data_IF_954809327923
#
_entry.id   IF_954809327923
#
_cell.length_a   1.000
_cell.length_b   1.000
_cell.length_c   1.000
_cell.angle_alpha   90.00
_cell.angle_beta   90.00
_cell.angle_gamma   90.00
#
_symmetry.space_group_name_H-M   'P 1'
#
loop_
_entity.id
_entity.type
_entity.pdbx_description
1 polymer ?
#
# COMPACT_ATOMS: atom_id res chain seq x y z
N UNK A 1 -44.85 7.74 -6.06
CA UNK A 1 -45.13 6.79 -5.16
C UNK A 1 -45.77 6.04 -6.59
N UNK A 2 -45.74 4.72 -6.65
CA UNK A 2 -45.98 3.42 -7.42
C UNK A 2 -44.91 3.37 -9.02
N UNK A 3 -43.48 2.93 -8.53
CA UNK A 3 -42.82 2.22 -9.70
C UNK A 3 -42.04 0.90 -8.73
N UNK A 4 -41.82 0.64 -7.36
CA UNK A 4 -41.77 -0.18 -6.99
C UNK A 4 -42.05 -1.67 -6.66
N UNK A 5 -41.16 -2.38 -7.90
CA UNK A 5 -42.12 -3.59 -8.10
C UNK A 5 -41.37 -4.71 -9.20
N UNK A 6 -40.28 -4.26 -10.03
CA UNK A 6 -39.87 -5.11 -10.49
C UNK A 6 -38.71 -6.16 -10.11
N UNK A 7 -39.38 -7.08 -9.53
CA UNK A 7 -38.13 -8.33 -8.85
C UNK A 7 -38.13 -9.00 -10.11
N UNK A 8 -36.47 -8.55 -10.68
CA UNK A 8 -36.04 -9.40 -11.67
C UNK A 8 -35.58 -10.78 -11.19
N UNK A 9 -35.65 -11.27 -11.65
CA UNK A 9 -36.04 -12.99 -11.59
C UNK A 9 -34.99 -13.44 -11.95
N UNK A 10 -34.25 -14.02 -11.06
CA UNK A 10 -32.91 -14.91 -11.18
C UNK A 10 -33.20 -15.75 -12.70
N UNK A 11 -33.99 -16.07 -13.17
CA UNK A 11 -34.49 -16.41 -14.44
C UNK A 11 -33.86 -15.85 -15.99
N UNK A 12 -34.36 -14.33 -15.46
CA UNK A 12 -33.95 -13.73 -16.90
C UNK A 12 -32.33 -13.43 -16.44
N UNK A 13 -31.42 -13.41 -15.40
CA UNK A 13 -30.71 -13.36 -15.68
C UNK A 13 -29.42 -14.92 -16.04
N UNK A 14 -30.55 -15.68 -16.55
CA UNK A 14 -29.81 -17.33 -16.83
C UNK A 14 -30.17 -17.60 -18.28
N UNK A 15 -31.14 -16.27 -19.05
CA UNK A 15 -31.30 -16.82 -20.32
C UNK A 15 -29.80 -17.20 -21.30
N UNK A 16 -29.75 -18.36 -21.31
CA UNK A 16 -28.18 -19.35 -21.73
C UNK A 16 -28.13 -19.30 -23.01
N UNK A 17 -28.56 -18.82 -24.13
CA UNK A 17 -28.10 -18.71 -25.10
C UNK A 17 -27.47 -17.78 -26.11
N UNK A 18 -27.04 -16.38 -24.77
CA UNK A 18 -26.31 -15.25 -25.68
C UNK A 18 -25.04 -14.84 -24.48
N UNK A 19 -24.48 -15.89 -23.97
CA UNK A 19 -23.46 -15.83 -23.10
C UNK A 19 -22.08 -16.26 -23.85
N UNK A 20 -21.14 -15.01 -23.63
CA UNK A 20 -20.05 -15.07 -24.31
C UNK A 20 -19.18 -16.20 -23.27
N UNK A 21 -18.07 -17.39 -24.39
CA UNK A 21 -17.73 -18.25 -23.64
C UNK A 21 -16.83 -18.44 -22.37
N UNK A 22 -16.51 -16.85 -22.14
CA UNK A 22 -15.51 -16.14 -20.86
C UNK A 22 -16.89 -16.35 -20.00
N UNK A 23 -17.73 -15.88 -19.95
CA UNK A 23 -18.72 -15.57 -19.06
C UNK A 23 -19.71 -17.00 -18.63
N UNK A 24 -19.64 -18.20 -19.72
CA UNK A 24 -19.91 -19.27 -19.52
C UNK A 24 -19.31 -19.78 -18.64
N UNK A 25 -18.05 -20.10 -18.12
CA UNK A 25 -17.28 -20.07 -17.34
C UNK A 25 -16.91 -19.54 -15.88
N UNK A 26 -17.31 -18.45 -15.77
CA UNK A 26 -17.97 -17.77 -14.89
C UNK A 26 -18.91 -18.30 -13.51
N UNK A 27 -20.03 -18.91 -15.07
CA UNK A 27 -21.28 -18.67 -14.24
C UNK A 27 -21.13 -20.25 -14.04
N UNK A 28 -20.68 -20.96 -14.27
CA UNK A 28 -20.30 -22.47 -14.13
C UNK A 28 -19.38 -22.09 -12.44
N UNK A 29 -18.13 -22.13 -12.87
CA UNK A 29 -17.68 -21.45 -11.58
C UNK A 29 -18.34 -21.12 -10.62
N UNK A 30 -19.12 -20.25 -10.46
CA UNK A 30 -19.60 -19.74 -9.59
C UNK A 30 -20.79 -20.56 -8.71
N UNK A 31 -21.35 -21.48 -9.33
CA UNK A 31 -22.44 -22.49 -9.58
C UNK A 31 -21.83 -23.96 -8.47
N UNK A 32 -20.71 -24.03 -8.95
CA UNK A 32 -19.82 -25.05 -8.14
C UNK A 32 -19.05 -24.31 -6.84
N UNK A 33 -19.03 -22.84 -7.02
CA UNK A 33 -18.54 -22.24 -5.69
C UNK A 33 -20.05 -22.10 -4.66
N UNK A 34 -21.20 -22.40 -5.14
CA UNK A 34 -22.58 -21.73 -4.42
C UNK A 34 -23.22 -23.45 -3.90
N UNK A 35 -22.61 -24.40 -4.58
CA UNK A 35 -23.09 -25.83 -4.33
C UNK A 35 -21.87 -26.39 -3.30
N UNK A 36 -20.54 -25.52 -3.18
CA UNK A 36 -19.72 -25.55 -2.08
C UNK A 36 -20.21 -25.02 -0.77
N UNK A 37 -20.59 -24.02 -1.22
CA UNK A 37 -20.80 -22.99 0.25
C UNK A 37 -22.14 -23.73 1.10
N UNK A 38 -23.01 -24.26 0.14
CA UNK A 38 -24.44 -24.81 0.25
C UNK A 38 -23.48 -26.00 1.34
N UNK A 39 -22.85 -27.00 0.60
CA UNK A 39 -22.17 -27.82 1.68
C UNK A 39 -21.19 -27.56 2.82
N UNK A 40 -20.90 -26.21 3.00
CA UNK A 40 -19.66 -26.29 4.26
C UNK A 40 -18.76 -26.17 3.85
N UNK A 41 -18.13 -26.64 2.31
CA UNK A 41 -16.71 -27.16 1.93
C UNK A 41 -15.66 -26.16 2.67
N UNK A 42 -14.63 -26.46 3.16
CA UNK A 42 -13.98 -25.42 3.84
C UNK A 42 -13.55 -24.49 2.31
N UNK A 43 -13.12 -24.95 0.91
CA UNK A 43 -12.51 -24.51 0.07
C UNK A 43 -13.66 -23.09 -0.61
N UNK A 44 -14.31 -23.43 -0.08
CA UNK A 44 -16.31 -22.71 -0.87
C UNK A 44 -16.00 -22.07 0.15
N UNK A 45 -16.08 -21.57 2.44
CA UNK A 45 -16.14 -20.69 2.61
C UNK A 45 -14.79 -19.99 2.43
N UNK A 46 -13.58 -20.32 2.50
CA UNK A 46 -12.46 -19.53 2.00
C UNK A 46 -12.85 -17.96 1.22
N UNK A 47 -13.57 -18.35 0.11
CA UNK A 47 -14.23 -17.06 -0.67
C UNK A 47 -14.97 -16.50 0.06
N UNK A 48 -15.48 -16.86 0.71
CA UNK A 48 -16.80 -15.69 1.35
C UNK A 48 -15.61 -15.01 2.36
N UNK A 49 -14.79 -15.69 3.55
CA UNK A 49 -14.68 -15.17 4.39
C UNK A 49 -13.17 -14.22 4.00
N UNK A 50 -12.85 -14.45 2.72
CA UNK A 50 -11.73 -13.69 1.88
C UNK A 50 -12.30 -12.43 1.32
N UNK A 51 -13.46 -12.44 1.20
CA UNK A 51 -13.86 -10.62 1.20
C UNK A 51 -14.37 -9.92 1.62
N UNK A 52 -14.49 -9.06 1.52
CA UNK A 52 -14.68 -8.30 2.53
C UNK A 52 -16.19 -8.29 2.56
N UNK A 53 -16.10 -8.19 4.37
CA UNK A 53 -17.20 -8.57 5.02
C UNK A 53 -18.04 -7.05 4.90
N UNK A 54 -17.61 -6.11 5.69
CA UNK A 54 -18.05 -4.70 5.80
C UNK A 54 -17.05 -3.87 5.92
N UNK A 55 -17.29 -2.40 5.83
CA UNK A 55 -16.04 -1.38 5.98
C UNK A 55 -16.21 -0.99 7.24
N UNK A 56 -15.21 -1.47 8.12
CA UNK A 56 -14.86 -1.29 9.57
C UNK A 56 -14.74 0.19 9.80
N UNK A 57 -15.18 0.84 10.62
CA UNK A 57 -14.94 2.15 10.95
C UNK A 57 -15.30 3.15 9.63
N UNK A 58 -16.38 2.72 9.01
CA UNK A 58 -17.12 4.09 8.10
C UNK A 58 -17.13 5.34 8.96
N UNK A 59 -17.81 5.20 10.35
CA UNK A 59 -17.86 6.55 10.54
C UNK A 59 -17.45 7.32 11.14
N UNK A 60 -16.07 6.38 11.11
CA UNK A 60 -14.60 7.24 11.27
C UNK A 60 -13.82 7.46 10.22
N UNK A 61 -14.71 7.46 9.01
CA UNK A 61 -14.22 8.19 7.59
C UNK A 61 -13.56 6.74 7.19
N UNK A 62 -13.16 5.54 7.61
CA UNK A 62 -12.38 4.27 6.65
C UNK A 62 -13.53 4.03 5.48
N UNK A 63 -12.78 4.20 4.26
CA UNK A 63 -13.54 4.43 2.74
C UNK A 63 -13.61 3.05 1.84
N UNK A 64 -12.90 2.04 2.24
CA UNK A 64 -12.01 0.74 2.13
C UNK A 64 -12.20 -0.73 2.69
N UNK A 65 -12.23 -1.38 2.19
CA UNK A 65 -12.56 -2.96 3.10
C UNK A 65 -12.06 -4.04 2.20
N UNK A 66 -10.85 -4.25 2.24
CA UNK A 66 -9.80 -4.88 1.44
C UNK A 66 -10.02 -6.47 1.34
N UNK A 67 -10.42 -6.96 2.59
CA UNK A 67 -10.42 -8.72 2.65
C UNK A 67 -9.08 -8.84 2.68
N UNK A 68 -9.30 -10.50 2.89
CA UNK A 68 -7.83 -11.29 2.71
C UNK A 68 -7.33 -11.55 1.27
N UNK A 69 -6.38 -10.74 1.19
CA UNK A 69 -6.21 -10.83 -0.73
C UNK A 69 -5.38 -12.34 -0.61
N UNK A 70 -4.55 -12.89 0.16
CA UNK A 70 -3.18 -13.54 0.09
C UNK A 70 -4.66 -15.22 0.42
N UNK A 71 -5.04 -15.56 1.34
CA UNK A 71 -6.50 -16.38 1.31
C UNK A 71 -7.01 -16.37 0.23
N UNK A 72 -7.93 -15.49 -0.48
CA UNK A 72 -8.23 -15.57 -2.11
C UNK A 72 -7.88 -16.19 -3.00
N UNK A 73 -6.56 -15.52 -3.54
CA UNK A 73 -5.59 -16.22 -4.55
C UNK A 73 -4.94 -17.38 -4.45
N UNK A 74 -4.56 -17.85 -2.57
CA UNK A 74 -3.99 -19.30 -2.18
C UNK A 74 -5.23 -20.30 -2.09
N UNK A 75 -6.72 -20.02 -2.65
CA UNK A 75 -7.87 -20.98 -2.51
C UNK A 75 -7.74 -21.52 -3.77
N UNK A 76 -7.18 -23.03 -3.90
CA UNK A 76 -7.65 -23.57 -4.86
C UNK A 76 -8.62 -24.79 -4.87
N UNK A 77 -9.60 -25.08 -6.07
CA UNK A 77 -10.60 -25.87 -6.28
C UNK A 77 -9.75 -27.00 -6.96
N UNK A 78 -9.94 -28.52 -6.41
CA UNK A 78 -9.57 -29.58 -7.36
C UNK A 78 -10.98 -30.75 -7.50
N UNK A 79 -10.78 -31.08 -8.49
CA UNK A 79 -11.57 -32.18 -8.96
C UNK A 79 -11.94 -33.16 -7.92
N UNK A 80 -13.17 -33.66 -7.28
CA UNK A 80 -13.07 -34.77 -6.94
C UNK A 80 -13.88 -36.25 -7.24
N UNK A 81 -14.10 -35.89 -8.68
CA UNK A 81 -14.53 -36.80 -9.71
C UNK A 81 -13.65 -38.01 -9.68
N UNK A 82 -14.39 -39.60 -9.45
CA UNK A 82 -12.87 -40.81 -9.82
C UNK A 82 -12.18 -40.44 -11.15
N UNK A 83 -12.66 -40.14 -11.99
CA UNK A 83 -12.13 -39.91 -13.83
C UNK A 83 -11.20 -38.64 -13.81
N UNK A 84 -11.06 -37.90 -12.94
CA UNK A 84 -10.37 -36.59 -12.85
C UNK A 84 -9.77 -36.25 -11.29
N UNK A 85 -9.47 -36.86 -11.11
CA UNK A 85 -9.44 -36.91 -9.19
C UNK A 85 -8.10 -35.78 -8.94
N UNK A 86 -8.20 -34.59 -8.47
CA UNK A 86 -6.37 -33.99 -8.02
C UNK A 86 -6.35 -32.62 -9.20
N UNK A 87 -7.08 -32.92 -10.63
CA UNK A 87 -7.03 -31.93 -11.53
C UNK A 87 -7.64 -30.65 -11.00
N UNK A 88 -7.25 -29.70 -11.22
CA UNK A 88 -7.78 -27.99 -11.05
C UNK A 88 -8.51 -27.60 -12.18
N UNK A 89 -9.75 -27.25 -10.82
CA UNK A 89 -10.65 -26.99 -11.70
C UNK A 89 -10.57 -25.23 -11.96
N UNK A 90 -10.86 -24.90 -10.40
CA UNK A 90 -10.49 -23.13 -10.71
C UNK A 90 -9.42 -22.98 -9.52
N UNK A 91 -8.76 -21.58 -9.59
CA UNK A 91 -8.84 -20.77 -8.04
C UNK A 91 -9.65 -19.77 -7.93
N UNK A 92 -8.93 -18.75 -6.46
CA UNK A 92 -9.61 -17.54 -6.19
C UNK A 92 -8.78 -16.79 -7.25
N UNK A 93 -9.51 -15.77 -7.39
CA UNK A 93 -9.00 -14.52 -8.06
C UNK A 93 -9.65 -13.25 -7.04
N UNK A 94 -8.83 -12.56 -7.21
CA UNK A 94 -9.02 -11.42 -5.79
C UNK A 94 -9.63 -9.93 -6.80
N UNK A 95 -10.89 -9.70 -6.63
CA UNK A 95 -11.30 -8.28 -7.43
C UNK A 95 -10.44 -7.17 -6.54
N UNK A 96 -10.59 -5.67 -6.83
CA UNK A 96 -10.91 -4.40 -6.04
C UNK A 96 -12.28 -4.08 -6.69
N UNK A 97 -12.75 -3.65 -5.82
CA UNK A 97 -14.16 -3.09 -6.75
C UNK A 97 -13.99 -1.40 -6.30
N UNK A 98 -14.28 -0.77 -6.83
CA UNK A 98 -14.54 0.96 -6.43
C UNK A 98 -16.10 0.84 -6.73
N UNK A 99 -16.89 2.03 -5.82
CA UNK A 99 -17.46 2.33 -5.27
C UNK A 99 -17.88 4.06 -5.35
N UNK A 100 -18.61 4.71 -6.19
CA UNK A 100 -17.99 6.37 -6.00
C UNK A 100 -19.82 7.04 -6.12
N UNK A 101 -19.83 7.73 -4.90
CA UNK A 101 -21.33 8.24 -5.17
C UNK A 101 -21.52 9.49 -5.78
N UNK A 102 -22.44 9.07 -6.25
CA UNK A 102 -23.15 10.46 -7.11
C UNK A 102 -22.89 11.96 -6.89
N UNK A 103 -21.86 12.85 -7.04
CA UNK A 103 -21.73 14.06 -6.85
C UNK A 103 -22.45 14.91 -7.82
N UNK A 104 -22.33 16.26 -7.51
CA UNK A 104 -22.96 17.27 -8.72
C UNK A 104 -21.40 17.35 -9.67
N UNK A 105 -21.49 17.95 -11.09
CA UNK A 105 -19.93 18.69 -11.21
C UNK A 105 -19.36 19.76 -10.64
N UNK A 106 -17.83 19.62 -10.26
CA UNK A 106 -17.56 20.60 -9.36
C UNK A 106 -17.51 22.30 -9.87
N UNK A 107 -18.07 22.78 -9.67
CA UNK A 107 -18.02 24.33 -9.92
C UNK A 107 -17.45 25.08 -9.58
N UNK A 108 -16.55 24.90 -8.71
CA UNK A 108 -15.53 25.48 -7.99
C UNK A 108 -14.61 24.77 -6.61
N UNK A 109 -13.52 25.59 -6.53
CA UNK A 109 -12.46 24.86 -5.20
C UNK A 109 -13.37 25.35 -4.11
N UNK A 110 -13.84 24.34 -3.36
CA UNK A 110 -14.92 24.39 -2.10
C UNK A 110 -13.97 24.29 -1.05
N UNK A 111 -14.07 24.27 0.14
CA UNK A 111 -12.92 24.04 1.68
C UNK A 111 -13.68 22.38 2.19
N UNK A 112 -13.20 21.75 1.91
CA UNK A 112 -13.10 20.01 2.63
C UNK A 112 -14.49 20.33 3.59
N UNK A 113 -14.53 21.50 4.31
CA UNK A 113 -15.57 21.12 5.77
C UNK A 113 -16.96 22.35 5.43
N UNK A 114 -17.32 22.29 4.23
CA UNK A 114 -18.33 22.88 3.59
C UNK A 114 -19.49 22.33 3.27
N UNK A 115 -20.70 22.12 3.45
CA UNK A 115 -21.37 21.58 2.79
C UNK A 115 -21.69 21.77 1.17
N UNK A 116 -21.61 21.52 0.21
CA UNK A 116 -22.08 22.10 -0.94
C UNK A 116 -23.69 22.45 -0.98
N UNK A 117 -23.86 23.42 -1.06
CA UNK A 117 -24.74 24.39 -1.64
C UNK A 117 -26.03 23.23 -2.19
N UNK A 118 -25.44 22.45 -3.15
CA UNK A 118 -26.30 21.49 -4.06
C UNK A 118 -26.59 20.08 -3.29
N UNK A 119 -26.28 19.84 -1.82
CA UNK A 119 -26.54 19.07 -1.36
C UNK A 119 -27.16 19.40 0.16
N UNK A 120 -27.27 20.29 0.34
CA UNK A 120 -28.44 20.93 1.37
C UNK A 120 -29.52 20.69 0.66
N UNK A 121 -30.03 20.73 0.03
CA UNK A 121 -31.55 20.36 0.40
C UNK A 121 -32.15 18.85 0.44
N UNK A 122 -30.59 18.28 0.39
CA UNK A 122 -31.21 16.35 0.50
C UNK A 122 -30.71 15.95 1.87
N UNK A 123 -30.27 16.60 3.00
CA UNK A 123 -30.09 16.47 4.22
C UNK A 123 -30.39 17.54 4.93
N UNK A 124 -31.89 16.82 5.76
CA UNK A 124 -31.83 17.65 7.11
C UNK A 124 -30.36 17.88 8.19
N UNK A 125 -30.80 19.18 8.92
CA UNK A 125 -29.44 19.92 9.22
C UNK A 125 -29.02 19.20 10.44
N UNK A 126 -29.88 18.11 11.28
CA UNK A 126 -29.76 17.12 12.17
C UNK A 126 -29.31 15.98 11.89
N UNK A 127 -29.47 15.76 10.86
CA UNK A 127 -29.41 14.04 10.31
C UNK A 127 -27.76 13.75 10.42
N UNK A 128 -27.40 12.63 10.43
CA UNK A 128 -25.98 12.06 10.40
C UNK A 128 -25.96 12.00 8.97
N UNK A 129 -26.65 12.40 7.65
CA UNK A 129 -26.34 12.16 6.63
C UNK A 129 -25.97 13.80 6.31
N UNK A 130 -26.19 14.64 7.47
CA UNK A 130 -25.90 15.98 7.01
C UNK A 130 -24.18 16.09 7.57
N UNK A 131 -23.70 15.83 8.42
CA UNK A 131 -22.94 15.73 8.83
C UNK A 131 -21.76 14.77 7.84
N UNK A 132 -21.92 13.83 7.24
CA UNK A 132 -21.25 12.94 6.03
C UNK A 132 -21.38 13.82 5.05
N UNK A 133 -22.49 14.58 4.55
CA UNK A 133 -22.56 15.61 3.66
C UNK A 133 -21.16 16.60 3.38
N UNK A 134 -20.56 17.27 4.78
CA UNK A 134 -19.62 17.93 4.60
C UNK A 134 -18.32 17.24 4.25
N UNK A 135 -18.08 16.02 4.73
CA UNK A 135 -16.84 15.15 3.75
C UNK A 135 -17.33 14.55 2.19
N UNK A 136 -18.69 15.09 1.27
CA UNK A 136 -18.48 14.49 0.00
C UNK A 136 -17.70 15.14 -0.80
N UNK A 137 -17.42 16.13 -0.60
CA UNK A 137 -16.14 16.60 -1.80
C UNK A 137 -14.85 15.77 -1.51
N UNK A 138 -14.68 14.83 -0.72
CA UNK A 138 -13.75 14.10 -0.58
C UNK A 138 -14.27 12.99 -1.62
N UNK A 139 -14.88 12.32 -1.94
CA UNK A 139 -15.46 11.64 -3.22
C UNK A 139 -15.30 12.10 -4.57
N UNK A 140 -14.85 13.21 -4.61
CA UNK A 140 -14.24 13.54 -6.25
C UNK A 140 -12.76 12.96 -6.31
N UNK A 141 -12.14 12.78 -4.81
CA UNK A 141 -11.04 12.21 -5.56
C UNK A 141 -10.85 10.79 -4.56
N UNK A 142 -11.20 10.11 -4.13
CA UNK A 142 -12.00 9.01 -2.89
C UNK A 142 -12.45 8.11 -3.40
N UNK A 143 -12.66 7.06 -3.83
CA UNK A 143 -13.39 6.00 -4.22
C UNK A 143 -13.89 4.74 -2.60
N UNK A 144 -14.72 4.43 -2.61
CA UNK A 144 -14.89 3.49 -1.92
C UNK A 144 -14.68 2.12 -2.20
N UNK A 145 -13.89 1.15 -1.81
CA UNK A 145 -12.65 0.62 -2.09
C UNK A 145 -13.26 -1.07 -1.35
N UNK A 146 -13.91 -1.62 -2.49
CA UNK A 146 -14.21 -3.03 -1.38
C UNK A 146 -13.57 -4.63 -2.57
N UNK A 147 -12.52 -5.14 -1.62
CA UNK A 147 -12.00 -6.00 -2.26
C UNK A 147 -13.22 -7.57 -2.11
N UNK A 148 -13.20 -8.30 -3.19
CA UNK A 148 -14.09 -9.54 -3.29
C UNK A 148 -13.49 -11.01 -3.90
N UNK A 149 -13.73 -11.69 -3.22
CA UNK A 149 -13.02 -13.30 -3.89
C UNK A 149 -13.86 -13.75 -4.68
N UNK A 150 -13.49 -14.06 -6.29
CA UNK A 150 -14.01 -14.57 -6.88
C UNK A 150 -13.47 -15.90 -8.09
N UNK A 151 -14.48 -16.51 -8.58
CA UNK A 151 -13.59 -18.17 -9.38
C UNK A 151 -13.05 -17.17 -10.45
N UNK A 152 -11.82 -17.74 -10.70
CA UNK A 152 -10.64 -17.31 -11.59
C UNK A 152 -11.09 -17.63 -13.43
N UNK A 153 -12.32 -17.79 -13.41
CA UNK A 153 -12.99 -17.75 -14.67
C UNK A 153 -13.90 -16.80 -15.02
N UNK A 154 -14.28 -15.86 -14.17
CA UNK A 154 -14.37 -15.00 -14.23
C UNK A 154 -13.41 -14.00 -14.79
N UNK A 155 -13.93 -12.83 -16.02
CA UNK A 155 -12.82 -12.09 -16.25
C UNK A 155 -13.40 -10.74 -16.00
N UNK A 156 -12.89 -9.92 -15.73
CA UNK A 156 -12.85 -8.06 -15.48
C UNK A 156 -14.28 -7.76 -15.82
N UNK A 157 -14.55 -7.85 -16.70
CA UNK A 157 -15.82 -7.57 -17.72
C UNK A 157 -16.95 -8.19 -16.70
N UNK A 158 -17.01 -9.19 -16.62
CA UNK A 158 -18.15 -10.25 -15.79
C UNK A 158 -18.38 -9.51 -14.88
N UNK A 159 -17.48 -9.17 -13.59
CA UNK A 159 -17.40 -8.73 -12.42
C UNK A 159 -18.01 -7.08 -12.70
N UNK A 160 -17.55 -6.41 -13.50
CA UNK A 160 -17.65 -5.19 -13.89
C UNK A 160 -19.00 -4.60 -14.19
N UNK A 161 -20.17 -5.74 -14.60
CA UNK A 161 -21.13 -6.12 -14.90
C UNK A 161 -22.05 -6.27 -13.57
N UNK A 162 -21.36 -6.88 -12.68
CA UNK A 162 -21.71 -6.96 -11.62
C UNK A 162 -21.98 -6.02 -10.25
N UNK A 163 -20.77 -5.05 -10.17
CA UNK A 163 -20.22 -4.41 -9.38
C UNK A 163 -21.02 -3.14 -10.41
N UNK A 164 -21.38 -2.58 -11.63
CA UNK A 164 -22.61 -1.80 -11.90
C UNK A 164 -24.14 -2.17 -11.24
N UNK A 165 -24.22 -3.37 -11.76
CA UNK A 165 -25.45 -3.27 -11.09
C UNK A 165 -25.79 -3.27 -9.65
N UNK A 166 -24.52 -3.58 -8.59
CA UNK A 166 -24.57 -3.65 -7.24
C UNK A 166 -24.42 -2.07 -7.05
N UNK A 167 -23.75 -1.06 -8.04
CA UNK A 167 -23.92 0.45 -7.60
C UNK A 167 -25.47 0.89 -7.89
N UNK A 168 -26.01 0.67 -9.21
CA UNK A 168 -27.05 1.50 -9.54
C UNK A 168 -28.26 0.75 -8.62
N UNK A 169 -28.33 -0.28 -7.56
CA UNK A 169 -29.29 -0.74 -6.50
C UNK A 169 -28.71 0.06 -4.85
N UNK A 170 -27.80 0.25 -4.87
CA UNK A 170 -26.76 0.90 -4.25
C UNK A 170 -26.90 2.68 -4.37
N UNK A 171 -27.04 3.54 -5.94
CA UNK A 171 -27.10 4.61 -6.17
C UNK A 171 -25.75 5.16 -6.19
N UNK A 172 -25.37 4.40 -6.49
CA UNK A 172 -23.33 5.08 -6.39
C UNK A 172 -23.01 4.12 -7.80
N UNK A 173 -22.07 5.05 -8.48
CA UNK A 173 -21.44 4.62 -9.42
C UNK A 173 -20.50 3.41 -9.13
N UNK A 174 -20.25 1.86 -9.66
CA UNK A 174 -19.57 0.75 -9.22
C UNK A 174 -18.72 0.74 -10.27
N UNK A 175 -17.01 0.37 -10.57
CA UNK A 175 -16.46 -0.07 -11.36
C UNK A 175 -15.28 -1.47 -10.99
N UNK A 176 -14.85 -2.02 -11.68
CA UNK A 176 -13.71 -3.11 -11.12
C UNK A 176 -12.20 -2.18 -11.24
N UNK A 177 -11.36 -2.22 -10.48
CA UNK A 177 -10.32 -1.67 -10.57
C UNK A 177 -9.10 -2.28 -11.04
N UNK A 178 -9.22 -3.80 -10.19
CA UNK A 178 -8.12 -4.63 -10.73
C UNK A 178 -8.67 -6.09 -10.20
N UNK A 179 -8.54 -7.01 -10.82
CA UNK A 179 -8.67 -8.28 -10.67
C UNK A 179 -7.40 -9.47 -10.73
N UNK A 180 -6.98 -9.88 -9.59
CA UNK A 180 -5.69 -10.88 -9.60
C UNK A 180 -5.81 -12.10 -8.95
N UNK A 181 -4.45 -12.72 -10.30
CA UNK A 181 -4.67 -14.51 -9.87
C UNK A 181 -3.56 -14.64 -9.11
N UNK A 182 -3.25 -15.79 -8.27
CA UNK A 182 -1.38 -15.85 -8.35
C UNK A 182 -1.15 -16.39 -9.34
N UNK A 183 -0.22 -15.63 -9.57
CA UNK A 183 0.99 -16.12 -10.90
C UNK A 183 2.44 -16.41 -9.98
N UNK A 184 2.78 -17.84 -10.32
CA UNK A 184 3.99 -17.68 -10.15
C UNK A 184 5.32 -16.72 -9.99
N UNK A 185 5.97 -16.26 -9.13
CA UNK A 185 6.75 -15.15 -9.26
C UNK A 185 7.79 -15.44 -10.04
N UNK A 186 7.68 -15.13 -10.98
CA UNK A 186 8.70 -14.71 -12.71
C UNK A 186 9.47 -13.63 -11.89
N UNK A 187 11.48 -13.82 -11.50
CA UNK A 187 11.97 -13.02 -11.79
C UNK A 187 11.98 -12.22 -12.47
N UNK A 188 11.92 -11.07 -12.77
CA UNK A 188 12.40 -9.98 -14.20
C UNK A 188 13.77 -9.70 -13.40
N UNK A 189 14.76 -9.49 -14.51
CA UNK A 189 15.72 -8.93 -14.83
C UNK A 189 16.11 -8.11 -13.47
N UNK A 190 15.09 -6.76 -13.60
CA UNK A 190 15.39 -5.81 -13.08
C UNK A 190 15.23 -5.68 -11.25
N UNK A 191 14.31 -7.26 -10.65
CA UNK A 191 14.59 -7.50 -9.64
C UNK A 191 15.51 -8.22 -9.15
N UNK A 192 15.84 -8.88 -9.63
CA UNK A 192 17.46 -9.24 -9.77
C UNK A 192 18.38 -8.47 -9.63
N UNK A 193 18.27 -7.96 -10.69
CA UNK A 193 19.38 -6.20 -10.22
C UNK A 193 19.32 -5.42 -9.18
N UNK A 194 17.82 -5.13 -8.81
CA UNK A 194 18.01 -4.55 -7.17
C UNK A 194 18.70 -5.26 -6.23
N UNK A 195 18.27 -6.83 -5.95
CA UNK A 195 18.76 -7.44 -5.21
C UNK A 195 20.11 -7.70 -5.01
N UNK A 196 20.49 -7.49 -6.05
CA UNK A 196 22.16 -7.98 -5.96
C UNK A 196 22.51 -6.23 -5.71
N UNK A 197 21.99 -5.35 -5.80
CA UNK A 197 22.58 -3.88 -5.62
C UNK A 197 22.50 -3.84 -4.12
N UNK A 198 20.91 -4.00 -3.60
CA UNK A 198 20.88 -3.69 -1.90
C UNK A 198 21.57 -4.90 -1.17
N UNK A 199 22.29 -6.40 -2.06
CA UNK A 199 22.93 -6.61 -1.33
C UNK A 199 24.55 -6.69 -1.36
N UNK A 200 24.83 -6.01 -2.26
CA UNK A 200 26.53 -5.40 -2.09
C UNK A 200 26.41 -4.51 -1.05
N UNK A 201 25.50 -3.58 -1.11
CA UNK A 201 25.35 -2.31 0.00
C UNK A 201 25.79 -3.03 1.78
N UNK A 202 24.70 -3.76 1.62
CA UNK A 202 24.38 -4.38 2.56
C UNK A 202 25.77 -5.59 3.35
N UNK A 203 26.29 -5.86 2.73
CA UNK A 203 27.74 -6.32 2.59
C UNK A 203 28.40 -5.92 2.86
N UNK A 204 28.66 -4.41 2.17
CA UNK A 204 29.61 -3.15 2.63
C UNK A 204 29.18 -3.01 3.77
N UNK A 205 28.34 -2.46 4.30
CA UNK A 205 28.08 -1.94 5.79
C UNK A 205 28.12 -3.53 6.82
N UNK A 206 28.08 -4.55 6.63
CA UNK A 206 28.13 -5.45 7.48
C UNK A 206 29.81 -5.49 7.66
N UNK A 207 30.17 -5.48 6.66
CA UNK A 207 32.18 -5.85 6.53
C UNK A 207 32.73 -3.91 7.17
N UNK A 208 32.30 -3.18 7.09
CA UNK A 208 32.82 -1.80 7.75
C UNK A 208 31.86 -1.63 9.25
N UNK A 209 31.31 -2.22 9.33
CA UNK A 209 30.74 -2.51 10.79
C UNK A 209 31.17 -3.38 11.90
N UNK A 210 31.68 -4.65 10.79
CA UNK A 210 32.25 -5.73 11.96
C UNK A 210 34.33 -4.96 12.10
N UNK A 211 34.69 -4.47 11.12
CA UNK A 211 35.69 -3.84 11.06
C UNK A 211 36.18 -2.53 11.96
N UNK A 212 34.76 -2.05 12.15
CA UNK A 212 34.90 -0.82 13.56
C UNK A 212 34.81 -1.22 14.61
N UNK A 213 33.93 -2.14 15.03
CA UNK A 213 33.50 -2.97 16.32
C UNK A 213 34.63 -3.89 16.56
N UNK A 214 35.66 -4.24 15.35
CA UNK A 214 37.25 -5.19 16.00
C UNK A 214 38.33 -4.29 16.21
N UNK A 215 38.17 -2.68 15.35
CA UNK A 215 39.46 -1.75 15.52
C UNK A 215 38.94 -1.06 17.02
N UNK A 216 37.68 -0.73 17.42
CA UNK A 216 36.92 -0.70 18.72
C UNK A 216 37.18 -1.35 19.69
N UNK A 217 37.46 -2.36 19.88
CA UNK A 217 37.71 -3.40 20.66
C UNK A 217 39.33 -3.62 21.06
N UNK A 218 39.89 -3.65 20.21
CA UNK A 218 41.67 -3.97 20.01
C UNK A 218 42.35 -2.64 19.79
N UNK A 219 41.87 -1.43 20.20
CA UNK A 219 42.02 -0.07 19.82
C UNK A 219 43.33 -0.08 18.57
N UNK A 220 43.45 -1.13 17.69
CA UNK A 220 44.04 -1.10 16.23
C UNK A 220 43.61 0.22 15.24
N UNK A 221 44.32 1.07 14.74
CA UNK A 221 44.25 1.86 13.71
C UNK A 221 44.67 1.47 12.31
N UNK A 222 44.02 1.48 11.63
CA UNK A 222 44.03 0.51 10.15
C UNK A 222 44.59 1.93 9.54
N UNK A 223 45.30 1.99 8.61
CA UNK A 223 45.93 2.94 7.81
C UNK A 223 46.02 2.98 6.58
N UNK A 224 45.13 1.37 5.70
CA UNK A 224 45.00 1.40 4.33
C UNK A 224 43.64 2.05 4.01
N UNK A 225 43.59 2.45 3.11
CA UNK A 225 42.79 3.35 1.82
C UNK A 225 41.58 2.64 1.92
N UNK A 226 41.67 1.34 1.77
CA UNK A 226 40.19 0.12 1.54
C UNK A 226 39.79 0.01 2.75
N UNK A 227 40.59 0.17 3.67
CA UNK A 227 39.41 -0.33 5.21
C UNK A 227 39.21 1.20 5.79
N UNK A 228 39.48 2.59 5.49
CA UNK A 228 39.22 4.09 5.74
C UNK A 228 37.65 3.91 4.73
N UNK A 229 37.51 3.39 3.77
CA UNK A 229 36.57 3.75 3.08
C UNK A 229 35.74 2.58 3.57
N UNK A 230 35.20 1.34 3.67
CA UNK A 230 34.74 0.51 4.43
C UNK A 230 34.37 0.75 5.82
N UNK A 231 35.15 1.59 6.45
CA UNK A 231 34.69 2.09 7.98
C UNK A 231 33.61 3.51 7.52
N UNK A 232 33.91 3.83 6.41
CA UNK A 232 33.03 5.03 6.45
C UNK A 232 31.43 4.59 6.04
N UNK A 233 31.52 3.24 5.89
CA UNK A 233 30.15 2.85 5.55
C UNK A 233 29.64 1.67 7.22
N UNK A 234 30.67 2.30 7.78
CA UNK A 234 30.08 1.18 9.33
C UNK A 234 28.43 2.42 10.17
N UNK A 235 27.53 1.15 9.91
CA UNK A 235 26.42 1.66 10.73
C UNK A 235 27.04 2.04 12.19
N UNK A 236 27.73 1.25 13.00
CA UNK A 236 27.90 1.66 14.34
C UNK A 236 28.65 3.12 14.38
N UNK A 237 29.68 3.25 13.94
CA UNK A 237 30.01 4.88 13.89
C UNK A 237 29.12 5.67 13.18
N UNK A 238 28.35 5.84 12.24
CA UNK A 238 27.34 6.66 11.29
C UNK A 238 26.22 6.57 12.93
N UNK A 239 25.69 5.99 12.87
CA UNK A 239 24.92 5.80 13.80
C UNK A 239 24.68 6.40 15.08
N UNK A 240 26.44 6.57 15.83
CA UNK A 240 27.24 6.93 16.73
C UNK A 240 26.72 8.38 16.72
N UNK A 241 27.66 9.10 15.41
CA UNK A 241 27.40 10.51 14.60
C UNK A 241 26.02 10.76 14.77
N UNK A 242 24.90 10.32 14.13
CA UNK A 242 23.56 10.44 14.07
C UNK A 242 22.75 10.54 15.25
N UNK A 243 23.18 9.87 16.43
CA UNK A 243 22.51 9.56 17.62
C UNK A 243 22.99 11.01 18.39
N UNK A 244 24.31 10.98 18.62
CA UNK A 244 24.89 12.04 19.10
C UNK A 244 24.20 13.79 18.15
N UNK A 245 23.86 14.35 19.25
CA UNK A 245 23.58 15.55 19.07
C UNK A 245 22.31 16.58 19.78
N UNK A 246 22.39 17.21 20.28
CA UNK A 246 21.44 17.88 20.36
C UNK A 246 20.88 19.04 18.75
N UNK A 247 21.14 18.26 17.91
CA UNK A 247 20.58 18.32 16.82
C UNK A 247 19.21 17.87 16.75
N UNK A 248 18.88 16.54 16.96
CA UNK A 248 17.74 16.01 17.06
C UNK A 248 16.44 16.70 17.54
N UNK A 249 16.87 17.78 18.03
CA UNK A 249 15.53 18.50 18.86
C UNK A 249 15.62 19.83 17.06
N UNK A 250 16.57 20.23 16.72
CA UNK A 250 16.63 21.05 15.77
C UNK A 250 16.50 21.43 14.51
N UNK A 251 16.79 19.67 14.09
CA UNK A 251 16.59 19.42 12.78
C UNK A 251 15.21 19.00 12.50
N UNK A 252 14.27 18.67 13.14
CA UNK A 252 12.91 18.07 13.49
C UNK A 252 12.13 19.67 13.52
N UNK A 253 12.29 20.57 13.99
CA UNK A 253 11.77 21.60 13.82
C UNK A 253 11.96 22.05 12.41
N UNK A 254 13.17 21.78 11.22
CA UNK A 254 13.18 22.30 10.21
C UNK A 254 12.44 21.16 9.11
N UNK A 255 11.85 19.92 9.95
CA UNK A 255 11.26 18.77 9.52
C UNK A 255 9.41 19.29 9.61
N UNK A 256 9.20 20.32 10.69
CA UNK A 256 7.88 20.97 10.68
C UNK A 256 7.91 21.90 9.58
N UNK A 257 7.64 21.01 8.68
CA UNK A 257 7.11 22.05 7.07
C UNK A 257 5.69 22.57 7.88
N UNK A 258 5.85 23.77 8.27
CA UNK A 258 4.29 24.83 8.18
C UNK A 258 3.74 25.12 6.66
N UNK A 259 3.31 24.32 6.22
CA UNK A 259 2.05 24.05 4.89
C UNK A 259 2.55 22.74 4.39
N UNK A 260 2.32 21.76 4.94
CA UNK A 260 1.45 21.06 4.44
C UNK A 260 0.35 21.06 4.82
N UNK A 261 -0.97 21.60 3.91
CA UNK A 261 -1.88 21.57 4.12
C UNK A 261 -2.52 20.25 4.43
N UNK A 262 -3.32 20.51 6.13
CA UNK A 262 -3.85 19.34 6.52
C UNK A 262 -5.31 18.90 5.41
N UNK A 263 -4.41 17.62 4.43
CA UNK A 263 -5.72 17.41 3.42
C UNK A 263 -6.15 16.33 4.54
N UNK A 264 -7.28 16.73 5.06
CA UNK A 264 -7.74 15.16 6.14
C UNK A 264 -7.94 14.63 4.97
N UNK A 265 -7.38 13.83 5.02
CA UNK A 265 -7.39 12.12 4.04
C UNK A 265 -8.63 11.49 4.92
N UNK A 266 -9.73 11.75 4.32
CA UNK A 266 -10.71 10.73 5.45
C UNK A 266 -9.77 9.56 4.87
N UNK A 267 -10.17 8.98 6.34
CA UNK A 267 -9.85 7.02 5.91
C UNK A 267 -8.38 6.61 6.77
N UNK A 268 -7.48 7.98 6.97
CA UNK A 268 -6.15 7.62 7.86
C UNK A 268 -6.13 8.02 9.29
N UNK A 269 -7.51 8.32 10.37
CA UNK A 269 -7.60 8.70 11.30
C UNK A 269 -6.83 7.86 12.47
N UNK A 270 -6.51 6.29 11.97
CA UNK A 270 -5.53 5.67 13.02
C UNK A 270 -4.33 6.28 12.82
N UNK A 271 -4.11 6.43 11.29
CA UNK A 271 -2.89 6.98 11.15
C UNK A 271 -1.87 8.06 11.76
N UNK A 272 -3.28 9.00 11.87
CA UNK A 272 -3.38 10.17 12.55
C UNK A 272 -3.00 10.02 13.79
N UNK A 273 -2.96 8.99 14.77
CA UNK A 273 -2.88 9.16 16.30
C UNK A 273 -1.26 8.19 16.48
N UNK A 274 -1.33 7.69 15.08
CA UNK A 274 0.31 6.84 14.97
C UNK A 274 1.31 7.38 14.40
N UNK A 275 1.09 8.07 13.56
CA UNK A 275 1.97 9.55 13.04
C UNK A 275 2.06 10.36 14.20
N UNK A 276 1.66 10.67 14.93
CA UNK A 276 2.76 11.20 16.52
C UNK A 276 3.07 10.20 17.19
N UNK A 277 3.47 9.19 17.25
CA UNK A 277 4.54 8.60 17.67
C UNK A 277 6.28 8.68 17.41
N UNK A 278 7.21 8.51 17.82
CA UNK A 278 8.07 8.93 17.64
C UNK A 278 8.87 7.78 16.30
N UNK A 279 8.31 6.62 16.94
CA UNK A 279 8.67 5.66 15.65
C UNK A 279 8.06 5.25 14.66
N UNK A 280 6.51 5.69 14.52
CA UNK A 280 6.12 5.47 13.19
C UNK A 280 6.38 6.95 12.44
N UNK A 281 6.84 8.41 13.28
CA UNK A 281 7.65 9.38 12.55
C UNK A 281 9.22 8.41 11.75
N UNK A 282 9.64 8.13 12.51
CA UNK A 282 10.68 7.24 11.59
C UNK A 282 10.74 6.44 11.14
N UNK A 283 9.40 5.50 10.86
CA UNK A 283 8.97 4.61 9.30
C UNK A 283 9.10 5.21 8.59
N UNK A 284 7.72 6.38 8.41
CA UNK A 284 7.36 7.49 7.51
C UNK A 284 8.57 8.20 6.64
N UNK A 285 9.47 8.66 7.87
CA UNK A 285 10.19 9.16 6.95
C UNK A 285 11.71 8.28 6.88
N UNK A 286 11.91 7.27 6.90
CA UNK A 286 12.97 5.87 6.71
C UNK A 286 13.01 6.41 5.19
N UNK A 287 12.17 6.04 4.55
CA UNK A 287 12.31 6.06 2.56
C UNK A 287 13.55 7.36 2.05
N UNK A 288 13.08 8.63 3.22
CA UNK A 288 14.07 9.83 2.82
C UNK A 288 15.46 9.53 2.96
N UNK A 289 15.55 9.10 4.68
CA UNK A 289 16.53 8.85 5.35
C UNK A 289 17.73 8.20 5.01
N UNK A 290 17.24 6.87 4.70
CA UNK A 290 18.09 5.48 4.09
C UNK A 290 18.81 6.24 3.08
N UNK A 291 18.69 6.36 1.95
CA UNK A 291 19.32 6.72 0.97
C UNK A 291 20.05 8.38 0.98
N UNK A 292 19.89 9.49 1.84
CA UNK A 292 20.47 10.24 2.49
C UNK A 292 21.37 10.37 3.85
N UNK A 293 21.43 8.81 4.18
CA UNK A 293 22.32 8.79 5.04
C UNK A 293 23.52 7.94 5.02
N UNK A 294 23.04 6.84 4.38
CA UNK A 294 24.37 6.18 3.35
C UNK A 294 25.33 7.05 2.00
N UNK A 295 24.86 7.63 1.99
CA UNK A 295 25.60 8.32 0.62
C UNK A 295 25.93 10.12 1.71
N UNK A 296 25.53 10.75 2.05
CA UNK A 296 25.85 11.74 2.68
C UNK A 296 27.25 11.51 4.04
N UNK A 297 26.79 10.36 4.20
CA UNK A 297 27.22 9.89 5.52
C UNK A 297 28.89 9.54 4.64
N UNK A 298 28.86 8.91 4.25
CA UNK A 298 30.17 7.90 3.42
C UNK A 298 30.81 9.72 2.51
N UNK A 299 29.81 10.67 1.94
CA UNK A 299 31.14 11.50 1.14
C UNK A 299 31.19 12.54 2.52
N UNK A 300 30.82 12.97 3.51
CA UNK A 300 30.73 13.68 4.57
C UNK A 300 32.62 13.34 5.16
N UNK A 301 32.72 12.04 5.31
CA UNK A 301 33.50 11.25 5.86
C UNK A 301 34.85 11.26 5.17
N UNK A 302 34.67 11.23 3.87
CA UNK A 302 35.76 11.32 2.72
C UNK A 302 36.48 12.72 2.39
N UNK A 303 35.57 13.74 2.63
CA UNK A 303 35.75 14.96 2.70
C UNK A 303 37.10 15.56 4.19
N UNK A 304 36.41 14.62 5.69
CA UNK A 304 37.47 15.10 6.01
C UNK A 304 38.52 14.12 6.35
N UNK A 305 38.43 13.14 5.00
CA UNK A 305 39.86 12.54 4.79
C UNK A 305 41.36 13.34 3.71
N UNK A 306 40.46 14.10 3.60
CA UNK A 306 40.89 14.91 2.16
C UNK A 306 41.50 16.31 2.92
N UNK A 307 40.84 16.80 3.88
CA UNK A 307 41.19 18.06 4.28
C UNK A 307 42.49 17.95 5.35
N UNK A 308 42.32 16.90 5.92
CA UNK A 308 43.99 16.24 6.96
C UNK A 308 44.82 16.15 6.38
N UNK A 309 44.49 15.81 5.03
CA UNK A 309 46.46 16.12 4.15
C UNK A 309 46.49 17.43 3.80
N UNK A 310 45.54 18.41 3.93
CA UNK A 310 46.26 19.69 3.49
C UNK A 310 46.25 20.88 4.42
N UNK A 311 46.17 20.30 5.68
CA UNK A 311 46.43 20.87 7.02
C UNK A 311 48.23 20.49 7.55
N UNK A 312 48.25 19.52 7.10
CA UNK A 312 50.20 18.94 7.42
C UNK A 312 50.89 19.37 6.70
N UNK A 313 50.41 19.73 4.92
CA UNK A 313 51.21 20.39 4.36
C UNK A 313 51.35 21.80 4.22
N UNK A 314 50.24 22.72 5.04
CA UNK A 314 50.42 24.18 5.41
C UNK A 314 50.99 24.36 6.57
N UNK A 315 51.28 23.46 7.70
CA UNK A 315 52.28 23.54 8.86
C UNK A 315 53.86 22.99 8.71
N UNK A 316 54.08 22.62 7.42
CA UNK A 316 55.36 22.15 7.15
C UNK A 316 55.95 23.10 6.18
N UNK A 317 55.29 23.85 5.58
CA UNK A 317 55.66 25.24 4.87
C UNK A 317 56.27 26.26 5.69
N UNK A 318 55.40 26.26 6.74
CA UNK A 318 55.70 27.34 7.90
C UNK A 318 57.22 26.90 8.58
N UNK A 319 58.07 25.99 8.67
CA UNK A 319 58.87 25.33 9.79
C UNK A 319 59.79 25.42 8.27
N UNK A 320 59.67 26.22 7.19
CA UNK A 320 61.10 26.12 6.34
C UNK A 320 61.69 26.83 5.73
N UNK A 321 60.80 28.43 5.66
CA UNK A 321 61.15 29.66 5.63
C UNK A 321 60.82 30.93 6.86
N UNK A 322 62.56 30.87 7.21
CA UNK A 322 63.36 31.83 8.30
C UNK A 322 62.27 31.81 9.88
#
# INVERSE_FOLDING_TARGET
MNEFGKTTTIKEILNMSTLRPAYAMCVQETLKLVAGIRKLKPWALRFIDSSAKSIEGLMLGSLSSIGMYDECVDTVVYSEKLRNKGELIFRGQYCSLEFKPPLPPKKGAYKLDSIMPELQPFFDNKSLMAEGAKYAQAFYFISIRIGVCVPSGCTEDDINQVAELVGEQLGVDGEVATCEVKKETEYTSLNILSFCAFGTIAAIVLIGSSIDIYSYYTKTVFNHIVIRVLLAFSFVTNFKKFSNTKIIFSKFEMLKWNSVPQYDMVGLEPLKIYAKDFMFQAILNATYSVDSFFVMGGLLNMEDSSSFNLRNISNISKQLIW
#
